data_IF_775930500415
#
_entry.id   IF_775930500415
#
_cell.length_a   1.000
_cell.length_b   1.000
_cell.length_c   1.000
_cell.angle_alpha   90.00
_cell.angle_beta   90.00
_cell.angle_gamma   90.00
#
_symmetry.space_group_name_H-M   'P 1'
#
loop_
_entity.id
_entity.type
_entity.pdbx_description
1 polymer ?
#
# COMPACT_ATOMS: atom_id res chain seq x y z
N UNK A 1 -22.16 21.28 38.23
CA UNK A 1 -21.16 20.47 38.99
C UNK A 1 -20.52 19.37 37.59
N UNK A 2 -19.16 19.52 37.01
CA UNK A 2 -18.96 18.53 35.89
C UNK A 2 -18.91 16.99 36.48
N UNK A 3 -19.96 16.48 36.13
CA UNK A 3 -19.32 15.06 36.88
C UNK A 3 -18.03 14.65 36.31
N UNK A 4 -17.62 13.51 36.54
CA UNK A 4 -16.34 12.80 35.90
C UNK A 4 -16.94 12.15 34.82
N UNK A 5 -18.36 11.34 34.76
CA UNK A 5 -19.03 10.59 34.10
C UNK A 5 -18.77 11.67 32.31
N UNK A 6 -19.23 13.02 32.72
CA UNK A 6 -19.31 13.80 31.27
C UNK A 6 -18.39 14.15 30.70
N UNK A 7 -16.76 13.79 31.89
CA UNK A 7 -15.19 14.54 31.26
C UNK A 7 -15.17 13.08 30.57
N UNK A 8 -15.11 11.74 31.13
CA UNK A 8 -14.75 10.59 30.20
C UNK A 8 -15.95 10.60 28.81
N UNK A 9 -16.93 11.05 28.75
CA UNK A 9 -17.93 10.76 27.57
C UNK A 9 -17.50 11.71 26.74
N UNK A 10 -17.02 12.46 27.02
CA UNK A 10 -16.21 13.61 26.24
C UNK A 10 -15.19 13.30 25.66
N UNK A 11 -14.13 12.67 26.15
CA UNK A 11 -12.89 11.67 25.68
C UNK A 11 -13.38 11.02 25.07
N UNK A 12 -13.80 10.21 25.03
CA UNK A 12 -14.62 8.82 24.40
C UNK A 12 -15.15 9.03 22.98
N UNK A 13 -15.89 10.46 22.65
CA UNK A 13 -16.02 11.23 21.80
C UNK A 13 -15.61 11.73 21.09
N UNK A 14 -14.39 12.44 21.58
CA UNK A 14 -13.32 12.90 21.01
C UNK A 14 -12.52 11.98 20.61
N UNK A 15 -11.70 10.99 21.30
CA UNK A 15 -11.11 9.60 19.93
C UNK A 15 -11.88 9.09 19.19
N UNK A 16 -13.22 8.91 19.08
CA UNK A 16 -14.27 8.15 18.23
C UNK A 16 -14.24 9.19 17.07
N UNK A 17 -14.33 10.45 17.40
CA UNK A 17 -14.38 11.29 16.25
C UNK A 17 -13.04 11.29 15.23
N UNK A 18 -12.19 11.61 15.77
CA UNK A 18 -10.80 11.06 15.44
C UNK A 18 -10.08 10.08 14.22
N UNK A 19 -10.63 9.04 14.95
CA UNK A 19 -10.95 7.61 14.38
C UNK A 19 -11.61 7.28 12.81
N UNK A 20 -12.48 7.96 13.38
CA UNK A 20 -13.87 7.63 11.75
C UNK A 20 -13.55 9.17 11.12
N UNK A 21 -12.57 10.09 11.29
CA UNK A 21 -12.35 10.97 10.68
C UNK A 21 -10.89 10.07 9.46
N UNK A 22 -10.01 9.69 10.36
CA UNK A 22 -8.73 8.77 9.68
C UNK A 22 -9.67 7.78 8.94
N UNK A 23 -10.59 7.34 9.20
CA UNK A 23 -11.24 6.02 8.53
C UNK A 23 -12.06 6.86 6.71
N UNK A 24 -11.99 7.33 7.56
CA UNK A 24 -13.29 8.07 6.36
C UNK A 24 -12.37 8.88 4.81
N UNK A 25 -10.77 9.30 5.35
CA UNK A 25 -10.48 9.87 4.85
C UNK A 25 -9.61 9.07 4.31
N UNK A 26 -9.10 7.31 4.52
CA UNK A 26 -8.57 6.98 3.99
C UNK A 26 -9.39 5.46 3.12
N UNK A 27 -10.77 6.09 3.76
CA UNK A 27 -11.73 5.03 2.38
C UNK A 27 -11.83 6.30 1.05
N UNK A 28 -11.51 7.56 1.46
CA UNK A 28 -11.81 8.20 -0.11
C UNK A 28 -10.61 7.89 -0.71
N UNK A 29 -9.27 7.54 -0.38
CA UNK A 29 -7.92 7.55 -0.71
C UNK A 29 -8.42 5.86 -1.36
N UNK A 30 -8.23 5.31 -0.93
CA UNK A 30 -8.78 3.91 -0.91
C UNK A 30 -9.53 3.92 -2.80
N UNK A 31 -10.89 4.66 -2.22
CA UNK A 31 -12.01 4.55 -3.61
C UNK A 31 -11.18 5.22 -5.06
N UNK A 32 -10.39 6.89 -4.61
CA UNK A 32 -10.02 7.37 -5.55
C UNK A 32 -8.99 6.44 -6.27
N UNK A 33 -7.89 5.53 -5.60
CA UNK A 33 -7.14 4.54 -5.77
C UNK A 33 -7.38 3.46 -6.65
N UNK A 34 -8.21 2.74 -6.02
CA UNK A 34 -9.45 1.72 -6.83
C UNK A 34 -9.63 2.14 -8.25
N UNK A 35 -10.53 3.04 -8.36
CA UNK A 35 -11.10 3.79 -8.93
C UNK A 35 -9.79 4.04 -10.74
N UNK A 36 -8.97 4.37 -9.89
CA UNK A 36 -7.41 4.87 -11.01
C UNK A 36 -7.39 3.52 -11.68
N UNK A 37 -6.76 2.69 -10.16
CA UNK A 37 -5.80 1.82 -10.70
C UNK A 37 -6.80 0.46 -11.71
N UNK A 38 -8.21 0.69 -11.95
CA UNK A 38 -8.80 -0.43 -12.25
C UNK A 38 -9.00 0.10 -13.94
N UNK A 39 -8.96 1.23 -13.93
CA UNK A 39 -9.28 1.94 -15.12
C UNK A 39 -7.78 2.32 -15.65
N UNK A 40 -6.76 2.16 -14.98
CA UNK A 40 -5.22 2.13 -15.17
C UNK A 40 -4.75 0.78 -16.10
N UNK A 41 -4.62 1.04 -17.68
CA UNK A 41 -3.37 0.33 -18.33
C UNK A 41 -2.49 1.31 -19.09
N UNK A 42 -1.48 1.21 -18.63
CA UNK A 42 -0.12 2.00 -19.26
C UNK A 42 0.87 0.50 -19.56
N UNK A 43 1.58 0.39 -20.95
CA UNK A 43 2.34 -0.44 -20.96
C UNK A 43 3.63 0.44 -20.74
N UNK A 44 3.84 0.28 -19.77
CA UNK A 44 5.16 0.71 -18.93
C UNK A 44 6.27 0.90 -19.56
N UNK A 45 7.15 1.87 -19.56
CA UNK A 45 8.60 1.23 -20.19
C UNK A 45 8.98 0.23 -19.50
N UNK A 46 9.63 -0.40 -19.96
CA UNK A 46 10.63 -1.70 -19.29
C UNK A 46 10.75 -1.62 -17.63
N UNK A 47 10.98 -1.79 -16.85
CA UNK A 47 10.59 -1.95 -15.40
C UNK A 47 12.46 -1.30 -15.67
N UNK A 48 13.66 -2.12 -16.35
CA UNK A 48 15.08 -2.05 -16.54
C UNK A 48 15.10 -0.33 -16.85
N UNK A 49 14.38 0.29 -17.24
CA UNK A 49 14.84 1.70 -18.08
C UNK A 49 14.39 2.66 -16.70
N UNK A 50 13.18 2.26 -16.11
CA UNK A 50 13.19 3.22 -14.72
C UNK A 50 13.40 3.05 -13.29
N UNK A 51 13.79 1.98 -13.17
CA UNK A 51 13.85 1.40 -11.78
C UNK A 51 14.98 0.77 -11.74
N UNK A 52 15.68 0.68 -10.82
CA UNK A 52 16.97 0.00 -9.60
C UNK A 52 16.45 -1.38 -9.80
N UNK A 53 16.79 -2.80 -9.25
CA UNK A 53 16.56 -3.59 -9.20
C UNK A 53 17.92 -4.56 -8.49
N UNK A 54 17.34 -5.44 -7.72
CA UNK A 54 18.12 -6.14 -6.43
C UNK A 54 17.34 -7.73 -6.59
N UNK A 55 18.22 -8.92 -6.44
CA UNK A 55 17.61 -10.31 -6.23
C UNK A 55 18.56 -10.48 -4.72
N UNK A 56 18.39 -10.34 -3.37
CA UNK A 56 18.21 -10.65 -2.42
C UNK A 56 17.72 -12.21 -1.73
N UNK A 57 18.63 -13.02 -1.81
CA UNK A 57 17.87 -14.47 -1.48
C UNK A 57 16.61 -15.30 -2.60
N UNK A 58 15.84 -15.59 -2.42
CA UNK A 58 14.55 -15.54 -3.65
C UNK A 58 14.18 -14.65 -3.91
N UNK A 59 14.06 -13.61 -3.30
CA UNK A 59 13.17 -12.38 -3.18
C UNK A 59 14.45 -11.30 -4.36
N UNK A 60 13.48 -10.47 -5.37
CA UNK A 60 13.92 -9.30 -6.06
C UNK A 60 12.79 -8.19 -5.65
N UNK A 61 13.83 -7.34 -5.52
CA UNK A 61 13.17 -5.62 -4.94
C UNK A 61 13.26 -5.05 -6.18
N UNK A 62 12.59 -4.13 -6.35
CA UNK A 62 12.26 -3.05 -7.66
C UNK A 62 12.25 -1.48 -7.16
N UNK A 63 13.02 -0.71 -7.02
CA UNK A 63 12.84 0.50 -6.47
C UNK A 63 12.78 1.89 -7.79
N UNK A 64 11.70 3.04 -7.95
CA UNK A 64 12.83 4.01 -8.75
C UNK A 64 13.89 4.14 -8.84
N UNK A 65 14.49 4.81 -10.16
CA UNK A 65 15.71 5.15 -10.20
C UNK A 65 15.47 7.09 -9.56
N UNK A 66 16.21 7.38 -8.62
CA UNK A 66 16.56 8.57 -8.30
C UNK A 66 16.29 9.52 -8.97
N UNK A 67 14.74 10.42 -8.60
CA UNK A 67 14.55 11.67 -9.68
C UNK A 67 15.49 12.80 -9.83
N UNK A 68 16.65 13.25 -9.05
CA UNK A 68 17.49 13.75 -9.42
C UNK A 68 18.66 13.29 -10.29
N UNK A 69 18.46 12.21 -10.62
CA UNK A 69 19.09 11.52 -12.20
C UNK A 69 18.32 11.67 -13.19
N UNK A 70 17.08 11.81 -12.97
CA UNK A 70 16.56 12.12 -13.93
C UNK A 70 15.91 13.30 -14.25
N UNK A 71 16.78 14.80 -13.45
CA UNK A 71 16.51 16.46 -13.50
C UNK A 71 17.20 16.34 -15.45
N UNK A 72 16.79 15.85 -15.87
CA UNK A 72 16.56 16.60 -17.97
C UNK A 72 15.53 15.92 -18.55
N UNK A 73 14.56 16.55 -18.86
CA UNK A 73 13.56 16.88 -20.11
C UNK A 73 11.93 17.26 -20.08
N UNK A 74 11.72 16.17 -18.64
CA UNK A 74 9.62 16.92 -18.59
C UNK A 74 9.09 17.66 -17.80
N UNK A 75 9.99 17.94 -16.65
CA UNK A 75 8.83 18.66 -15.80
C UNK A 75 8.90 19.76 -16.09
N UNK A 76 7.10 20.54 -16.59
CA UNK A 76 6.84 21.65 -17.00
C UNK A 76 7.18 22.32 -15.23
N UNK A 77 7.92 22.59 -14.64
CA UNK A 77 7.66 23.15 -13.44
C UNK A 77 6.96 22.75 -12.30
N UNK A 78 6.45 21.27 -12.33
CA UNK A 78 6.04 20.44 -11.03
C UNK A 78 7.18 20.71 -9.99
N UNK A 79 7.01 20.50 -8.83
CA UNK A 79 7.98 20.36 -7.82
C UNK A 79 8.51 18.43 -8.03
N UNK A 80 9.72 18.41 -7.83
CA UNK A 80 10.10 17.17 -7.90
C UNK A 80 9.11 15.93 -6.65
N UNK A 81 8.28 15.32 -6.95
CA UNK A 81 8.17 14.66 -6.04
C UNK A 81 8.88 13.38 -5.72
N UNK A 82 9.12 13.10 -4.41
CA UNK A 82 9.78 12.11 -3.66
C UNK A 82 8.96 11.01 -4.25
N UNK A 83 9.66 10.04 -5.25
CA UNK A 83 8.38 8.78 -4.98
C UNK A 83 9.47 7.96 -3.87
N UNK A 84 7.95 7.59 -3.55
CA UNK A 84 8.99 6.79 -2.08
C UNK A 84 8.30 5.40 -2.20
N UNK A 85 8.66 4.03 -3.44
CA UNK A 85 8.00 2.51 -3.45
C UNK A 85 9.05 1.80 -3.52
N UNK A 86 8.31 0.56 -3.68
CA UNK A 86 9.42 -0.75 -3.92
C UNK A 86 8.14 -1.74 -4.55
N UNK A 87 8.47 -2.34 -5.58
CA UNK A 87 8.16 -3.46 -6.06
C UNK A 87 9.08 -4.93 -5.74
N UNK A 88 8.33 -5.93 -4.94
CA UNK A 88 8.96 -6.73 -4.26
C UNK A 88 7.88 -7.97 -4.98
N UNK A 89 9.00 -9.21 -4.87
CA UNK A 89 7.77 -10.56 -5.50
C UNK A 89 9.43 -11.66 -5.88
N UNK A 90 8.88 -12.93 -6.21
CA UNK A 90 9.86 -13.88 -6.34
C UNK A 90 11.27 -13.16 -7.43
N UNK A 91 12.02 -13.68 -7.43
CA UNK A 91 13.53 -13.75 -8.22
C UNK A 91 13.48 -13.42 -9.75
N UNK A 92 12.35 -14.19 -10.15
CA UNK A 92 11.59 -14.22 -12.00
C UNK A 92 10.75 -12.49 -12.10
N UNK A 93 10.49 -12.09 -10.95
CA UNK A 93 10.62 -10.12 -11.19
C UNK A 93 11.42 -9.43 -12.07
N UNK A 94 12.61 -9.50 -11.58
CA UNK A 94 13.54 -9.15 -11.71
C UNK A 94 14.34 -9.35 -13.00
N UNK A 95 13.83 -10.52 -13.71
CA UNK A 95 14.27 -11.25 -15.00
C UNK A 95 13.29 -10.51 -16.09
N UNK A 96 13.52 -9.39 -17.05
CA UNK A 96 13.02 -9.22 -17.92
C UNK A 96 12.38 -10.27 -18.69
N UNK A 97 11.18 -9.88 -19.29
CA UNK A 97 10.07 -10.48 -19.99
C UNK A 97 9.61 -11.64 -19.57
N UNK A 98 10.01 -12.20 -18.03
CA UNK A 98 8.98 -13.05 -17.52
C UNK A 98 7.12 -12.82 -17.76
N UNK A 99 6.79 -13.86 -17.25
CA UNK A 99 5.27 -13.24 -16.88
C UNK A 99 4.56 -12.44 -16.01
N UNK A 100 5.64 -12.54 -14.45
CA UNK A 100 5.51 -11.70 -13.54
C UNK A 100 6.04 -10.43 -13.56
N UNK A 101 7.45 -10.30 -14.58
CA UNK A 101 7.75 -8.90 -14.81
C UNK A 101 6.73 -8.07 -15.94
N UNK A 102 6.77 -9.25 -16.41
CA UNK A 102 5.63 -8.14 -17.78
C UNK A 102 4.42 -7.59 -16.98
N UNK A 103 3.67 -8.12 -16.10
CA UNK A 103 2.61 -8.01 -15.23
C UNK A 103 3.09 -7.37 -14.11
N UNK A 104 4.09 -6.96 -13.50
CA UNK A 104 4.57 -5.93 -12.91
C UNK A 104 4.44 -4.56 -13.65
N UNK A 105 5.22 -4.69 -14.75
CA UNK A 105 5.23 -3.27 -15.55
C UNK A 105 4.46 -2.62 -15.75
N UNK A 106 2.88 -3.40 -16.18
CA UNK A 106 1.77 -2.90 -16.68
C UNK A 106 1.07 -2.12 -15.75
N UNK A 107 1.27 -2.56 -13.98
CA UNK A 107 1.02 -1.86 -12.70
C UNK A 107 2.31 -1.23 -12.23
N UNK A 108 3.26 -1.05 -12.75
CA UNK A 108 4.13 -0.25 -12.39
C UNK A 108 4.58 1.66 -12.40
N UNK A 109 3.38 1.66 -13.09
CA UNK A 109 3.40 3.18 -13.63
C UNK A 109 2.38 3.79 -12.74
N UNK A 110 1.65 3.25 -12.10
CA UNK A 110 0.70 3.40 -10.98
C UNK A 110 1.48 3.42 -10.08
N UNK A 111 2.65 3.31 -9.55
CA UNK A 111 2.86 3.07 -8.12
C UNK A 111 3.49 4.66 -7.25
N UNK A 112 3.58 5.91 -8.33
CA UNK A 112 4.04 7.08 -7.89
C UNK A 112 2.52 7.53 -7.39
N UNK A 113 1.51 7.25 -7.69
CA UNK A 113 0.38 7.31 -7.03
C UNK A 113 0.09 7.04 -5.25
N UNK A 114 0.64 5.60 -5.71
CA UNK A 114 0.54 5.40 -4.22
C UNK A 114 1.52 5.78 -3.22
N UNK A 115 2.61 6.55 -3.40
CA UNK A 115 3.34 7.01 -2.66
C UNK A 115 2.71 8.44 -2.66
N UNK A 116 2.33 9.49 -3.74
CA UNK A 116 1.49 10.67 -3.30
C UNK A 116 1.21 10.62 -2.55
N UNK A 117 0.03 9.57 -2.45
CA UNK A 117 -1.22 9.19 -1.17
C UNK A 117 -0.77 9.20 -0.38
N UNK A 118 0.22 8.49 -0.13
CA UNK A 118 0.61 8.12 1.22
C UNK A 118 0.78 9.16 2.53
N UNK A 119 1.33 9.96 1.70
CA UNK A 119 1.97 11.67 2.21
C UNK A 119 0.86 12.41 2.22
N UNK A 120 -0.44 12.12 2.16
CA UNK A 120 -1.68 13.33 2.08
C UNK A 120 -2.27 12.98 3.94
N UNK A 121 -2.34 11.49 4.16
CA UNK A 121 -2.58 11.39 5.62
C UNK A 121 -1.67 10.89 6.37
N UNK A 122 -1.23 11.30 7.61
CA UNK A 122 -0.56 11.45 8.66
C UNK A 122 -0.21 9.96 9.43
N UNK A 123 -1.70 9.18 9.20
CA UNK A 123 -2.12 8.33 10.22
C UNK A 123 -1.74 6.82 9.06
N UNK A 124 -1.63 7.25 8.02
CA UNK A 124 -1.16 6.44 6.98
C UNK A 124 0.18 5.67 7.01
N UNK A 125 0.17 4.00 7.42
CA UNK A 125 1.71 4.25 7.52
C UNK A 125 2.26 3.25 6.14
N UNK A 126 0.89 2.94 5.00
CA UNK A 126 1.55 1.70 4.36
C UNK A 126 0.35 1.96 3.35
N UNK A 127 0.55 1.99 1.76
CA UNK A 127 -0.29 2.35 0.55
C UNK A 127 0.25 0.90 -0.05
N UNK A 128 -0.33 -0.37 -0.37
CA UNK A 128 -0.04 -1.66 -0.50
C UNK A 128 -1.13 -2.25 -1.91
N UNK A 129 -0.38 -2.45 -3.20
CA UNK A 129 -1.16 -3.18 -4.08
C UNK A 129 -0.45 -4.52 -4.02
N UNK A 130 -1.02 -5.57 -3.61
CA UNK A 130 -1.01 -6.76 -3.68
C UNK A 130 -1.86 -8.08 -4.86
N UNK A 131 -1.01 -8.06 -6.07
CA UNK A 131 -0.96 -9.20 -6.99
C UNK A 131 -1.13 -10.37 -6.67
N UNK A 132 -1.73 -10.75 -6.75
CA UNK A 132 -2.55 -12.99 -6.37
C UNK A 132 -1.63 -13.59 -7.10
N UNK A 133 -1.13 -13.04 -7.86
CA UNK A 133 0.32 -13.77 -9.25
C UNK A 133 1.41 -14.21 -8.52
N UNK A 134 1.69 -12.61 -7.66
CA UNK A 134 3.27 -12.50 -7.09
C UNK A 134 3.79 -11.89 -6.64
N UNK A 135 3.49 -10.26 -6.98
CA UNK A 135 4.38 -9.22 -6.32
C UNK A 135 3.16 -8.30 -5.58
N UNK A 136 4.28 -7.48 -5.11
CA UNK A 136 3.91 -6.67 -3.73
C UNK A 136 4.06 -5.31 -4.47
N UNK A 137 3.76 -3.99 -4.78
CA UNK A 137 4.01 -2.74 -4.94
C UNK A 137 3.52 -1.82 -3.77
N UNK A 138 4.56 -1.21 -2.65
CA UNK A 138 4.47 -0.93 -1.45
C UNK A 138 4.58 0.43 -1.30
N UNK A 139 4.16 1.32 -0.89
CA UNK A 139 4.78 2.66 -0.56
C UNK A 139 4.37 2.85 1.05
N UNK A 140 5.16 3.86 2.35
CA UNK A 140 6.45 3.69 1.41
C UNK A 140 7.93 2.80 1.38
N UNK A 141 8.79 2.19 0.35
CA UNK A 141 9.88 1.55 0.39
C UNK A 141 10.37 0.92 1.40
N UNK A 142 10.25 1.21 2.96
CA UNK A 142 10.81 0.96 3.70
C UNK A 142 10.01 -0.12 4.50
N UNK A 143 8.43 -0.21 3.85
CA UNK A 143 7.47 -1.41 3.99
C UNK A 143 7.93 -2.72 3.28
N UNK A 144 8.50 -2.70 2.23
CA UNK A 144 8.53 -3.63 1.30
C UNK A 144 10.03 -4.10 1.57
N UNK A 145 11.12 -3.55 2.06
CA UNK A 145 12.50 -3.54 2.58
C UNK A 145 13.03 -5.16 2.88
N UNK A 146 11.62 -5.42 3.97
CA UNK A 146 11.95 -6.45 4.75
C UNK A 146 11.17 -8.07 4.22
N UNK A 147 10.60 -7.97 2.96
CA UNK A 147 10.09 -8.90 2.28
C UNK A 147 10.47 -10.09 2.03
N UNK A 148 10.25 -11.26 3.08
CA UNK A 148 10.81 -12.58 2.85
C UNK A 148 9.87 -13.92 2.23
N UNK A 149 10.44 -14.66 1.79
CA UNK A 149 9.57 -15.55 1.23
C UNK A 149 9.12 -16.19 2.28
N UNK A 150 9.32 -16.54 3.60
CA UNK A 150 8.29 -16.99 4.20
C UNK A 150 6.87 -16.21 4.32
N UNK A 151 7.20 -14.64 4.79
CA UNK A 151 6.03 -13.71 4.51
C UNK A 151 5.40 -13.96 3.17
N UNK A 152 5.66 -14.16 2.19
CA UNK A 152 5.70 -14.19 1.12
C UNK A 152 4.16 -15.43 0.76
N UNK A 153 4.74 -16.26 1.34
CA UNK A 153 3.99 -17.60 1.54
C UNK A 153 2.99 -17.89 2.12
N UNK A 154 2.58 -16.86 3.37
CA UNK A 154 1.91 -16.66 4.13
C UNK A 154 0.78 -15.49 4.32
N UNK A 155 0.98 -14.55 2.77
CA UNK A 155 0.35 -13.39 2.69
C UNK A 155 -1.18 -13.58 2.56
N UNK A 156 -1.45 -14.66 1.59
CA UNK A 156 -2.86 -14.91 1.34
C UNK A 156 -3.60 -15.86 2.62
N UNK A 157 -2.85 -15.69 3.80
CA UNK A 157 -3.79 -16.64 4.82
C UNK A 157 -3.78 -14.98 6.00
N UNK A 158 -3.30 -14.13 5.49
CA UNK A 158 -3.56 -13.43 6.68
C UNK A 158 -5.28 -12.75 6.80
N UNK A 159 -5.54 -12.28 7.44
CA UNK A 159 -6.66 -12.04 7.58
C UNK A 159 -7.46 -10.76 7.04
N UNK A 160 -6.79 -9.95 6.29
CA UNK A 160 -7.34 -9.16 5.44
C UNK A 160 -7.03 -9.44 4.13
N UNK A 161 -6.52 -10.84 3.49
CA UNK A 161 -6.60 -10.86 2.31
C UNK A 161 -7.63 -11.83 2.54
N UNK A 162 -7.87 -12.73 3.17
CA UNK A 162 -9.24 -13.56 3.37
C UNK A 162 -10.40 -12.95 3.51
N UNK A 163 -10.72 -11.60 4.14
CA UNK A 163 -12.00 -10.61 4.10
C UNK A 163 -12.19 -10.13 3.04
N UNK A 164 -11.59 -9.26 2.44
CA UNK A 164 -11.28 -8.96 0.95
C UNK A 164 -11.53 -9.61 -0.21
N UNK A 165 -10.74 -11.36 0.07
CA UNK A 165 -11.47 -12.43 -1.14
C UNK A 165 -12.87 -12.72 -0.75
N UNK A 166 -13.73 -12.60 0.25
CA UNK A 166 -14.35 -13.16 0.37
C UNK A 166 -15.56 -12.03 0.12
N UNK A 167 -15.31 -10.90 0.15
CA UNK A 167 -16.16 -9.90 0.04
C UNK A 167 -16.21 -8.72 -1.72
N UNK A 168 -16.86 -8.95 -2.33
CA UNK A 168 -16.32 -9.20 -4.15
C UNK A 168 -16.66 -7.57 -4.21
N UNK A 169 -17.22 -7.08 -3.27
CA UNK A 169 -18.14 -5.21 -3.42
C UNK A 169 -17.42 -4.89 -2.65
N UNK A 170 -17.20 -4.50 -1.59
CA UNK A 170 -17.07 -3.48 -0.58
C UNK A 170 -15.92 -3.07 -0.53
N UNK A 171 -15.06 -2.18 0.28
CA UNK A 171 -14.13 -2.11 1.37
C UNK A 171 -14.00 -2.93 2.69
N UNK A 172 -13.42 -3.39 2.86
CA UNK A 172 -13.24 -4.46 3.89
C UNK A 172 -12.22 -3.85 5.22
N UNK A 173 -12.35 -3.77 6.10
CA UNK A 173 -11.73 -3.68 7.30
C UNK A 173 -11.19 -4.66 8.43
N UNK A 174 -9.57 -4.79 8.58
CA UNK A 174 -9.26 -6.04 9.38
C UNK A 174 -8.36 -5.57 9.82
N UNK A 175 -8.59 -5.78 11.26
CA UNK A 175 -7.04 -5.94 12.30
C UNK A 175 -7.91 -5.77 13.91
N UNK A 176 -6.82 -5.46 14.51
CA UNK A 176 -5.62 -5.19 14.34
C UNK A 176 -4.81 -6.10 14.55
N UNK A 177 -3.62 -5.85 13.60
CA UNK A 177 -2.76 -7.16 13.31
C UNK A 177 -0.90 -6.97 12.98
N UNK A 178 -0.50 -7.59 12.80
CA UNK A 178 0.80 -7.33 12.89
C UNK A 178 0.94 -6.61 11.47
N UNK A 179 1.98 -5.59 11.59
CA UNK A 179 2.59 -4.84 10.58
C UNK A 179 2.83 -6.05 8.92
N UNK A 180 2.93 -5.54 7.80
CA UNK A 180 3.02 -6.45 6.72
C UNK A 180 4.84 -7.19 6.81
N UNK A 181 5.36 -6.15 7.15
CA UNK A 181 7.24 -6.46 7.01
C UNK A 181 7.84 -6.75 8.25
N UNK A 182 7.21 -6.46 9.33
CA UNK A 182 7.39 -5.98 10.99
C UNK A 182 6.43 -7.08 11.79
N UNK A 183 7.50 -7.54 12.56
CA UNK A 183 6.70 -8.36 14.18
C UNK A 183 6.30 -6.92 15.02
N UNK A 184 6.88 -6.38 14.84
CA UNK A 184 6.95 -4.91 16.07
C UNK A 184 5.68 -3.78 15.13
N UNK A 185 4.69 -3.03 16.18
CA UNK A 185 3.47 -2.30 15.46
C UNK A 185 2.14 -3.15 15.23
N UNK A 186 1.00 -2.58 15.48
CA UNK A 186 -0.31 -2.94 14.85
C UNK A 186 -0.95 -2.52 14.12
N UNK A 187 -1.64 -2.77 12.79
CA UNK A 187 -1.93 -2.08 12.26
C UNK A 187 -3.47 -2.74 11.75
N UNK A 188 -4.46 -1.53 11.48
CA UNK A 188 -5.51 -1.72 10.66
C UNK A 188 -5.83 -1.40 9.29
N UNK A 189 -6.02 -2.59 8.55
CA UNK A 189 -5.97 -2.57 7.02
C UNK A 189 -7.46 -2.03 6.52
N UNK A 190 -7.64 -1.39 5.89
CA UNK A 190 -8.61 -0.96 5.04
C UNK A 190 -8.13 -1.50 3.42
N UNK A 191 -9.25 -2.41 2.97
CA UNK A 191 -8.67 -2.91 1.94
C UNK A 191 -9.97 -3.06 0.58
N UNK A 192 -9.82 -3.09 -0.30
CA UNK A 192 -10.37 -3.49 -1.55
C UNK A 192 -10.09 -4.58 -2.25
N UNK A 193 -11.17 -5.61 -3.12
CA UNK A 193 -10.48 -6.47 -3.97
C UNK A 193 -10.57 -5.87 -5.39
N UNK A 194 -9.26 -6.03 -6.07
CA UNK A 194 -9.02 -5.52 -7.67
C UNK A 194 -9.62 -6.28 -8.38
N UNK A 195 -10.40 -6.31 -9.70
CA UNK A 195 -11.19 -6.70 -10.45
C UNK A 195 -10.56 -6.74 -11.59
N UNK A 196 -10.65 -7.48 -12.82
CA UNK A 196 -10.17 -7.00 -14.23
C UNK A 196 -11.04 -7.82 -14.81
N UNK A 197 -11.86 -7.57 -15.62
CA UNK A 197 -12.82 -8.25 -16.59
C UNK A 197 -13.60 -8.95 -15.69
N UNK A 198 -13.96 -8.86 -14.16
CA UNK A 198 -14.40 -10.19 -13.90
C UNK A 198 -13.34 -10.76 -12.95
N UNK A 199 -12.60 -11.16 -13.23
CA UNK A 199 -11.57 -12.17 -12.34
C UNK A 199 -10.51 -11.27 -11.71
N UNK A 200 -10.81 -11.65 -10.00
CA UNK A 200 -10.09 -10.95 -9.11
C UNK A 200 -8.36 -10.86 -8.96
N UNK A 201 -7.91 -10.13 -9.21
CA UNK A 201 -6.42 -10.02 -9.30
C UNK A 201 -5.68 -9.62 -8.26
N UNK A 202 -5.91 -9.24 -7.09
CA UNK A 202 -4.95 -9.01 -6.36
C UNK A 202 -5.97 -7.77 -5.55
N UNK A 203 -5.49 -7.46 -4.09
CA UNK A 203 -6.06 -6.67 -3.31
C UNK A 203 -5.12 -5.43 -3.32
N UNK A 204 -5.97 -4.16 -2.57
CA UNK A 204 -5.27 -2.72 -2.31
C UNK A 204 -5.36 -2.96 -1.01
N UNK A 205 -4.53 -2.28 -0.60
CA UNK A 205 -4.76 -1.75 0.98
C UNK A 205 -3.87 -0.70 1.78
N UNK A 206 -5.02 0.31 2.61
CA UNK A 206 -4.20 1.03 3.40
C UNK A 206 -4.19 0.66 4.70
N UNK A 207 -2.75 1.03 5.02
CA UNK A 207 -2.64 0.17 6.42
C UNK A 207 -2.86 1.60 7.33
N UNK A 208 -3.24 1.59 8.46
CA UNK A 208 -2.96 2.36 9.80
C UNK A 208 -2.34 2.35 10.94
N UNK A 209 -1.34 2.72 11.39
CA UNK A 209 -1.04 2.70 12.73
C UNK A 209 -2.05 2.76 13.89
N UNK A 210 -1.88 1.68 14.73
CA UNK A 210 -2.88 1.86 15.65
C UNK A 210 -2.61 2.71 16.64
N UNK A 211 -1.57 3.12 17.32
CA UNK A 211 -1.01 3.79 18.14
C UNK A 211 -1.05 5.24 18.06
N UNK A 212 -1.00 5.54 16.43
CA UNK A 212 -1.55 6.71 16.14
C UNK A 212 -3.06 7.15 15.91
N UNK A 213 -3.60 6.02 15.52
CA UNK A 213 -5.41 6.30 15.81
C UNK A 213 -5.45 6.38 16.80
N UNK A 214 -5.14 5.42 18.00
CA UNK A 214 -5.15 5.21 19.08
C UNK A 214 -4.24 5.96 20.39
N UNK A 215 -3.80 7.42 19.96
CA UNK A 215 -2.76 8.12 21.01
C UNK A 215 -3.56 8.14 22.35
N UNK A 216 -2.53 7.22 23.45
CA UNK A 216 -2.95 6.99 24.61
C UNK A 216 -2.28 8.22 25.21
N UNK A 217 -3.80 9.14 25.62
CA UNK A 217 -3.34 10.71 26.57
C UNK A 217 -2.60 10.43 27.70
N UNK A 218 -1.62 10.56 27.77
CA UNK A 218 -0.25 10.68 29.26
C UNK A 218 -0.82 11.89 29.56
#
# INVERSE_FOLDING_TARGET
TKNYYDAVNRYIDTEYSRIDRALTRGIKVLTVLDYSFTNYSNFANPLSEEHNSIVKGDICYIWPIDVLLLENVYSDGLPAVDVDYMIVGEKSLCQAGTKINKLAEQKAGFAPSLSFLHDIESHIVGIHYIDKRGYVISSPDKYAKNFTKELWSTLKARPFWQKTAQDKVNITLAGPGPMLDSLEGQIISLTVPIYEKGVHQGVLSIDFDVDALLPTSE
#
